data_IF_457691119819
#
_entry.id   IF_457691119819
#
_cell.length_a   1.000
_cell.length_b   1.000
_cell.length_c   1.000
_cell.angle_alpha   90.00
_cell.angle_beta   90.00
_cell.angle_gamma   90.00
#
_symmetry.space_group_name_H-M   'P 1'
#
loop_
_entity.id
_entity.type
_entity.pdbx_description
1 polymer ?
#
# COMPACT_ATOMS: atom_id res chain seq x y z
N UNK A 1 1.42 12.91 -12.15
CA UNK A 1 1.92 11.60 -11.09
C UNK A 1 0.51 11.50 -10.08
N UNK A 2 0.38 10.69 -9.57
CA UNK A 2 -0.57 10.74 -8.99
C UNK A 2 0.05 9.44 -7.80
N UNK A 3 -0.81 9.72 -6.59
CA UNK A 3 -0.78 8.32 -5.32
C UNK A 3 -1.53 8.00 -4.67
N UNK A 4 -1.81 6.77 -4.95
CA UNK A 4 -2.74 5.39 -5.46
C UNK A 4 -2.48 4.55 -4.34
N UNK A 5 -3.03 4.71 -2.95
CA UNK A 5 -4.40 4.81 -2.42
C UNK A 5 -4.10 6.18 -1.29
N UNK A 6 -5.32 6.41 -1.51
CA UNK A 6 -5.83 7.33 0.22
C UNK A 6 -5.97 6.31 1.67
N UNK A 7 -6.96 6.18 2.33
CA UNK A 7 -7.75 5.64 3.48
C UNK A 7 -8.82 5.16 2.43
N UNK A 8 -9.40 4.33 3.11
CA UNK A 8 -11.14 3.40 2.67
C UNK A 8 -11.68 3.49 3.80
N UNK A 9 -13.22 3.64 3.34
CA UNK A 9 -14.63 3.33 4.33
C UNK A 9 -14.94 2.13 4.32
N UNK A 10 -14.29 1.17 3.50
CA UNK A 10 -14.54 -0.47 3.51
C UNK A 10 -14.20 -0.79 5.00
N UNK A 11 -15.12 -1.52 5.90
CA UNK A 11 -14.27 -2.08 7.12
C UNK A 11 -14.69 -3.72 6.94
N UNK A 12 -14.66 -4.15 5.97
CA UNK A 12 -14.46 -4.99 5.77
C UNK A 12 -13.74 -6.13 7.13
N UNK A 13 -14.35 -7.26 7.60
CA UNK A 13 -12.83 -8.24 8.15
C UNK A 13 -12.12 -7.65 9.33
N UNK A 14 -12.61 -6.67 9.84
CA UNK A 14 -12.30 -5.86 10.99
C UNK A 14 -12.45 -6.97 12.16
N UNK A 15 -11.91 -7.00 13.42
CA UNK A 15 -11.81 -7.57 14.81
C UNK A 15 -11.88 -6.14 15.72
N UNK A 16 -11.28 -5.46 15.38
CA UNK A 16 -11.32 -4.36 16.55
C UNK A 16 -12.30 -3.79 17.23
N UNK A 17 -12.33 -3.35 18.70
CA UNK A 17 -13.10 -3.34 19.17
C UNK A 17 -13.44 -1.59 18.35
N UNK A 18 -12.56 -0.92 17.56
CA UNK A 18 -12.93 0.04 17.08
C UNK A 18 -13.44 0.42 15.73
N UNK A 19 -13.48 -1.18 15.32
CA UNK A 19 -13.87 -1.42 13.84
C UNK A 19 -14.85 -0.52 13.02
N UNK A 20 -15.67 0.22 14.36
CA UNK A 20 -16.81 0.72 13.66
C UNK A 20 -16.30 2.39 13.95
N UNK A 21 -15.11 2.98 13.98
CA UNK A 21 -14.74 4.10 13.76
C UNK A 21 -15.25 5.13 13.05
N UNK A 22 -15.29 5.93 12.91
CA UNK A 22 -16.09 6.94 11.69
C UNK A 22 -14.53 7.32 11.11
N UNK A 23 -14.66 7.51 9.83
CA UNK A 23 -13.19 7.95 8.77
C UNK A 23 -12.46 7.28 8.50
N UNK A 24 -11.47 7.57 8.09
CA UNK A 24 -10.45 6.70 7.10
C UNK A 24 -9.67 5.45 7.58
N UNK A 25 -10.33 4.42 7.09
CA UNK A 25 -9.14 2.96 7.45
C UNK A 25 -7.46 3.18 7.09
N UNK A 26 -6.84 2.68 7.48
CA UNK A 26 -5.61 2.12 6.64
C UNK A 26 -4.91 1.09 7.03
N UNK A 27 -3.98 1.30 6.47
CA UNK A 27 -3.15 -0.53 7.08
C UNK A 27 -3.55 -1.80 6.18
N UNK A 28 -3.19 -2.86 6.63
CA UNK A 28 -2.99 -4.14 5.85
C UNK A 28 -4.95 -4.37 5.53
N UNK A 29 -5.78 -4.08 5.99
CA UNK A 29 -6.73 -4.15 5.23
C UNK A 29 -7.29 -3.38 3.68
N UNK A 30 -6.68 -2.85 3.23
CA UNK A 30 -6.52 -2.20 2.24
C UNK A 30 -5.75 -1.93 0.73
N UNK A 31 -4.63 -3.17 1.51
CA UNK A 31 -3.53 -3.71 0.40
C UNK A 31 -3.74 -4.00 -0.93
N UNK A 32 -4.99 -5.06 -0.98
CA UNK A 32 -5.66 -5.76 -1.81
C UNK A 32 -6.30 -4.95 -3.00
N UNK A 33 -7.34 -3.88 -2.24
CA UNK A 33 -7.89 -2.94 -2.97
C UNK A 33 -7.02 -2.02 -3.30
N UNK A 34 -5.85 -1.31 -2.61
CA UNK A 34 -5.13 -0.53 -3.40
C UNK A 34 -4.05 -0.97 -4.76
N UNK A 35 -3.34 -2.24 -4.32
CA UNK A 35 -3.16 -2.75 -5.89
C UNK A 35 -4.08 -3.01 -6.92
N UNK A 36 -5.28 -2.88 -6.73
CA UNK A 36 -6.05 -3.43 -7.97
C UNK A 36 -6.85 -2.06 -8.53
N UNK A 37 -6.42 -0.87 -7.70
CA UNK A 37 -6.60 0.43 -7.95
C UNK A 37 -5.11 0.36 -8.94
N UNK A 38 -3.61 0.94 -8.54
CA UNK A 38 -2.73 1.21 -9.22
C UNK A 38 -2.97 0.33 -10.41
N UNK A 39 -3.21 -0.84 -10.57
CA UNK A 39 -3.32 -1.83 -11.72
C UNK A 39 -4.38 -1.15 -12.63
N UNK A 40 -5.37 -1.06 -11.92
CA UNK A 40 -6.42 -0.24 -12.99
C UNK A 40 -5.81 1.13 -13.61
N UNK A 41 -5.36 2.30 -13.06
CA UNK A 41 -4.67 3.59 -13.31
C UNK A 41 -3.36 2.86 -14.26
N UNK A 42 -2.83 2.05 -13.82
CA UNK A 42 -1.70 1.66 -14.86
C UNK A 42 -2.18 1.21 -16.12
N UNK A 43 -3.21 0.41 -16.33
CA UNK A 43 -3.33 -0.18 -17.82
C UNK A 43 -4.39 1.18 -17.78
N UNK A 44 -5.55 2.17 -17.87
CA UNK A 44 -5.88 3.19 -18.23
C UNK A 44 -5.05 4.04 -18.66
N UNK A 45 -3.93 4.37 -18.63
CA UNK A 45 -3.19 5.25 -18.91
C UNK A 45 -1.59 4.44 -19.63
N UNK A 46 -1.58 3.52 -19.71
CA UNK A 46 -1.04 2.45 -20.28
C UNK A 46 0.43 2.93 -20.12
N UNK A 47 0.65 2.81 -18.61
CA UNK A 47 1.57 3.35 -18.06
C UNK A 47 2.30 4.49 -18.32
N UNK A 48 1.89 5.47 -18.62
CA UNK A 48 1.88 6.83 -19.19
C UNK A 48 2.03 8.29 -18.03
N UNK A 49 1.14 7.47 -17.15
CA UNK A 49 1.57 8.26 -15.69
C UNK A 49 2.16 7.63 -14.65
N UNK A 50 3.02 8.09 -14.47
CA UNK A 50 3.64 7.93 -13.25
C UNK A 50 2.93 7.49 -11.65
N UNK A 51 2.89 6.86 -11.11
CA UNK A 51 2.16 6.16 -9.89
C UNK A 51 3.27 5.83 -8.71
N UNK A 52 2.89 6.60 -7.66
CA UNK A 52 3.05 6.42 -5.69
C UNK A 52 2.18 5.25 -5.57
N UNK A 53 2.67 4.47 -5.25
CA UNK A 53 2.18 3.26 -3.85
C UNK A 53 1.64 3.11 -3.00
N UNK A 54 0.64 3.12 -2.07
CA UNK A 54 0.41 3.34 -1.20
C UNK A 54 -1.10 2.40 0.05
N UNK A 55 -0.83 1.81 0.67
CA UNK A 55 -2.03 1.03 1.10
C UNK A 55 -1.61 -0.05 1.80
N UNK A 56 -1.12 -0.47 3.18
CA UNK A 56 -1.02 -1.72 3.71
C UNK A 56 0.55 -2.48 3.22
N UNK A 57 1.19 -2.01 2.77
CA UNK A 57 2.38 -2.51 2.98
C UNK A 57 3.35 -2.49 3.65
N UNK A 58 3.83 -3.99 4.12
CA UNK A 58 4.58 -4.06 5.17
C UNK A 58 5.82 -5.29 4.96
N UNK A 59 5.56 -5.60 4.07
CA UNK A 59 6.71 -6.99 3.88
C UNK A 59 7.43 -6.29 2.21
N UNK A 60 8.76 -6.94 1.98
CA UNK A 60 9.20 -6.76 0.86
C UNK A 60 8.40 -7.59 -0.62
N UNK A 61 7.61 -8.50 0.12
CA UNK A 61 6.43 -9.37 -0.86
C UNK A 61 5.77 -7.97 -1.31
N UNK A 62 5.00 -7.14 -0.24
CA UNK A 62 4.00 -6.21 -0.22
C UNK A 62 4.21 -5.09 -1.44
N UNK A 63 5.79 -4.59 -1.17
CA UNK A 63 6.62 -3.55 -2.05
C UNK A 63 6.15 -3.89 -3.57
N UNK A 64 7.37 -5.45 -4.09
CA UNK A 64 7.35 -6.08 -5.23
C UNK A 64 5.74 -6.51 -5.65
N UNK A 65 4.79 -6.57 -5.00
CA UNK A 65 3.40 -6.54 -5.72
C UNK A 65 2.84 -4.97 -6.08
N UNK A 66 3.34 -4.24 -5.11
CA UNK A 66 2.61 -3.18 -5.74
C UNK A 66 3.57 -2.30 -7.07
N UNK A 67 5.05 -2.67 -6.87
CA UNK A 67 5.99 -2.48 -7.60
C UNK A 67 5.59 -3.13 -9.40
N UNK A 68 5.01 -4.87 -9.39
CA UNK A 68 5.02 -5.28 -10.40
C UNK A 68 2.87 -4.65 -10.54
N UNK A 69 2.15 -4.46 -10.23
CA UNK A 69 1.34 -3.78 -10.42
C UNK A 69 1.12 -2.20 -11.13
N UNK A 70 2.30 -1.67 -11.26
CA UNK A 70 2.41 -0.59 -12.02
C UNK A 70 2.98 0.40 -11.18
N UNK A 71 3.35 0.54 -10.01
CA UNK A 71 3.61 1.71 -9.32
C UNK A 71 5.43 2.24 -9.26
N UNK A 72 5.53 3.08 -9.61
CA UNK A 72 7.05 3.78 -9.70
C UNK A 72 7.90 3.59 -8.32
N UNK A 73 6.95 3.67 -7.43
CA UNK A 73 7.22 4.26 -6.02
C UNK A 73 6.18 3.89 -5.25
N UNK A 74 6.66 3.45 -3.54
CA UNK A 74 6.22 3.34 -2.72
C UNK A 74 6.29 4.18 -1.82
N UNK A 75 5.11 4.26 -0.75
CA UNK A 75 4.81 5.18 0.45
C UNK A 75 4.46 4.19 1.79
N UNK A 76 4.86 4.29 2.79
CA UNK A 76 4.43 3.70 4.05
C UNK A 76 4.00 5.02 5.15
N UNK A 77 3.40 4.48 5.92
CA UNK A 77 2.44 5.04 7.08
C UNK A 77 2.04 3.76 8.58
N UNK A 78 1.29 3.23 7.86
CA UNK A 78 0.22 2.33 9.17
C UNK A 78 1.73 1.52 9.59
N UNK A 79 2.77 0.70 8.50
CA UNK A 79 3.88 -0.26 9.00
C UNK A 79 4.78 0.70 9.55
N UNK A 80 4.90 2.19 9.77
CA UNK A 80 5.78 2.45 10.47
C UNK A 80 5.39 2.76 11.51
N UNK A 81 4.03 2.92 12.01
CA UNK A 81 3.53 2.78 13.17
C UNK A 81 3.82 1.71 14.20
N UNK A 82 3.48 0.29 13.53
CA UNK A 82 3.89 -1.26 14.22
C UNK A 82 5.30 -1.30 14.25
N UNK A 83 6.43 -1.54 13.04
CA UNK A 83 7.33 -1.83 13.25
C UNK A 83 8.12 -0.93 13.09
N UNK A 84 8.26 0.20 13.75
CA UNK A 84 9.13 1.56 13.74
C UNK A 84 10.26 2.04 12.84
N UNK A 85 10.59 2.81 12.67
CA UNK A 85 11.25 3.76 11.73
C UNK A 85 12.55 3.23 10.97
N UNK A 86 12.80 2.16 11.17
CA UNK A 86 13.80 1.60 10.92
C UNK A 86 13.47 0.43 9.08
N UNK A 87 12.14 0.15 9.57
CA UNK A 87 11.28 -1.14 8.67
C UNK A 87 12.04 -0.04 7.19
N UNK A 88 12.28 0.89 6.41
CA UNK A 88 12.37 1.03 5.22
C UNK A 88 14.00 0.83 4.71
N UNK A 89 15.00 0.93 6.19
CA UNK A 89 15.87 -0.08 5.56
C UNK A 89 16.28 -1.69 5.54
N UNK A 90 15.41 -2.04 6.22
CA UNK A 90 14.57 -3.89 6.43
C UNK A 90 14.35 -3.92 4.89
N UNK A 91 12.97 -2.87 4.44
CA UNK A 91 12.39 -3.54 3.48
C UNK A 91 13.01 -3.87 1.91
N UNK A 92 13.98 -2.68 1.78
CA UNK A 92 15.26 -2.65 1.22
C UNK A 92 16.13 -3.75 1.00
N UNK A 93 16.58 -4.21 2.23
CA UNK A 93 17.71 -5.30 2.06
C UNK A 93 16.72 -6.49 1.86
N UNK A 94 15.43 -6.65 2.23
CA UNK A 94 14.96 -8.10 1.82
C UNK A 94 14.52 -7.66 0.23
N UNK A 95 14.09 -7.02 -0.29
CA UNK A 95 13.73 -6.57 -1.83
C UNK A 95 15.39 -6.82 -2.59
N UNK A 96 16.46 -6.52 -1.74
CA UNK A 96 17.68 -7.09 -2.62
C UNK A 96 18.22 -7.95 -2.75
N UNK A 97 16.85 -9.23 -2.34
CA UNK A 97 17.27 -10.76 -2.48
C UNK A 97 16.35 -11.84 -3.00
N UNK A 98 15.21 -10.99 -2.92
CA UNK A 98 13.73 -11.25 -3.71
C UNK A 98 14.32 -11.51 -5.74
#
# INVERSE_FOLDING_TARGET
AIIATNTTLGRDGLRSANQREAGGLSGPPLRQKSIQIIEHIWRVTNGRLPIIGVGGIRTAADVQATLDAGASLVQLYTSLVYEGPTLPGHLLRELARL
#
